data_IF_500652971126
#
_entry.id   IF_500652971126
#
_cell.length_a   1.000
_cell.length_b   1.000
_cell.length_c   1.000
_cell.angle_alpha   90.00
_cell.angle_beta   90.00
_cell.angle_gamma   90.00
#
_symmetry.space_group_name_H-M   'P 1'
#
loop_
_entity.id
_entity.type
_entity.pdbx_description
1 polymer ?
#
# COMPACT_ATOMS: atom_id res chain seq x y z
N UNK A 1 -11.08 -11.79 8.32
CA UNK A 1 -11.89 -10.50 7.87
C UNK A 1 -10.19 -9.62 6.86
N UNK A 2 -10.50 -9.62 6.41
CA UNK A 2 -9.08 -8.78 5.08
C UNK A 2 -8.67 -7.42 5.41
N UNK A 3 -9.50 -6.91 7.06
CA UNK A 3 -8.85 -5.34 7.64
C UNK A 3 -8.76 -5.81 9.02
N UNK A 4 -8.36 -7.05 9.51
CA UNK A 4 -7.53 -7.13 10.75
C UNK A 4 -6.61 -7.91 11.19
N UNK A 5 -5.35 -6.94 11.86
CA UNK A 5 -4.29 -7.72 12.19
C UNK A 5 -3.61 -7.14 12.84
N UNK A 6 -2.91 -7.55 13.52
CA UNK A 6 -1.77 -7.49 14.39
C UNK A 6 -0.64 -6.59 13.88
N UNK A 7 -0.60 -5.43 14.33
CA UNK A 7 0.40 -4.44 13.67
C UNK A 7 1.36 -3.51 14.19
N UNK A 8 2.86 -3.60 14.22
CA UNK A 8 3.75 -3.36 14.79
C UNK A 8 4.54 -2.73 14.22
N UNK A 9 5.34 -1.84 15.39
CA UNK A 9 6.43 -0.63 15.00
C UNK A 9 7.66 -1.41 15.21
N UNK A 10 9.26 -1.54 14.60
CA UNK A 10 10.16 -1.91 14.93
C UNK A 10 10.43 -0.17 15.17
N UNK A 11 11.36 -0.15 16.72
CA UNK A 11 12.44 1.10 16.42
C UNK A 11 13.30 1.50 15.38
N UNK A 12 13.30 3.09 14.84
CA UNK A 12 14.37 3.06 13.99
C UNK A 12 14.32 2.47 12.33
N UNK A 13 12.57 1.56 12.76
CA UNK A 13 12.86 0.71 11.06
C UNK A 13 11.28 1.38 10.69
N UNK A 14 10.35 0.39 10.04
CA UNK A 14 8.96 0.91 9.45
C UNK A 14 7.93 -0.01 10.26
N UNK A 15 6.92 0.06 9.82
CA UNK A 15 5.58 -0.41 10.66
C UNK A 15 5.45 -1.98 9.81
N UNK A 16 5.16 -2.94 10.14
CA UNK A 16 5.02 -4.35 9.73
C UNK A 16 3.98 -5.11 10.44
N UNK A 17 2.77 -6.23 9.91
CA UNK A 17 1.90 -6.68 10.36
C UNK A 17 1.77 -7.67 10.07
N UNK A 18 1.09 -9.09 10.90
CA UNK A 18 1.10 -10.08 10.80
C UNK A 18 -0.09 -10.65 9.88
N UNK A 19 0.24 -11.72 9.09
CA UNK A 19 -1.10 -12.12 7.90
C UNK A 19 -2.46 -11.12 8.39
N UNK A 20 -3.41 -10.93 7.48
CA UNK A 20 -4.79 -10.68 7.34
C UNK A 20 -5.30 -12.03 7.24
N UNK A 21 -5.23 -13.04 6.90
CA UNK A 21 -5.68 -13.75 6.01
C UNK A 21 -5.24 -15.68 6.66
N UNK A 22 -4.65 -15.49 7.10
CA UNK A 22 -3.54 -16.65 7.29
C UNK A 22 -3.10 -16.59 9.09
N UNK A 23 -3.29 -18.10 9.98
CA UNK A 23 -2.59 -18.08 10.98
C UNK A 23 -1.05 -17.88 10.64
N UNK A 24 -0.42 -16.69 11.56
CA UNK A 24 0.62 -16.56 11.41
C UNK A 24 1.19 -16.11 13.18
N UNK A 25 2.51 -16.30 13.24
CA UNK A 25 3.43 -15.99 14.49
C UNK A 25 4.70 -15.88 14.49
N UNK A 26 4.86 -14.41 15.04
CA UNK A 26 6.62 -14.14 14.67
C UNK A 26 7.37 -13.89 16.12
N UNK A 27 8.62 -14.19 15.91
CA UNK A 27 9.21 -13.65 17.37
C UNK A 27 10.22 -12.43 16.78
N UNK A 28 10.20 -11.63 17.11
CA UNK A 28 10.57 -10.41 16.68
C UNK A 28 11.57 -10.01 18.72
N UNK A 29 12.78 -9.98 17.97
CA UNK A 29 14.32 -10.02 18.96
C UNK A 29 14.55 -8.12 18.87
N UNK A 30 14.05 -7.14 18.01
CA UNK A 30 14.58 -5.61 17.80
C UNK A 30 13.14 -5.05 18.61
N UNK A 31 13.93 -3.87 19.41
CA UNK A 31 12.48 -3.73 19.73
C UNK A 31 11.50 -2.66 19.26
N UNK A 32 10.72 -2.45 20.02
CA UNK A 32 9.29 -2.29 19.53
C UNK A 32 8.74 -0.84 20.32
N UNK A 33 8.27 0.42 19.21
CA UNK A 33 7.87 1.21 19.89
C UNK A 33 6.29 0.87 19.96
N UNK A 34 5.76 0.26 19.79
CA UNK A 34 4.09 0.14 19.92
C UNK A 34 3.81 -1.42 19.04
N UNK A 35 2.46 -1.89 19.53
CA UNK A 35 1.91 -2.88 18.88
C UNK A 35 0.58 -2.38 19.11
N UNK A 36 0.03 -3.08 17.99
CA UNK A 36 -1.51 -2.40 17.78
C UNK A 36 -2.60 -3.58 16.86
N UNK A 37 -3.82 -3.44 17.72
CA UNK A 37 -4.79 -5.21 17.22
C UNK A 37 -5.83 -3.62 15.94
N UNK A 38 -5.65 -3.63 15.04
CA UNK A 38 -6.38 -3.37 14.27
C UNK A 38 -7.34 -4.10 13.15
N UNK A 39 -8.46 -3.23 13.19
CA UNK A 39 -9.92 -3.47 12.53
C UNK A 39 -10.18 -2.80 11.32
N UNK A 40 -10.96 -3.05 10.44
CA UNK A 40 -11.20 -2.11 9.69
C UNK A 40 -11.22 -0.19 9.87
N UNK A 41 -11.53 -0.43 10.77
CA UNK A 41 -12.27 1.44 11.25
C UNK A 41 -11.60 1.84 12.44
N UNK A 42 -11.05 1.30 13.78
CA UNK A 42 -10.58 1.59 14.73
C UNK A 42 -9.44 0.83 15.01
N UNK A 43 -8.32 1.27 15.77
CA UNK A 43 -7.05 0.42 16.17
C UNK A 43 -6.89 0.66 17.72
N UNK A 44 -6.52 -0.58 18.68
CA UNK A 44 -6.04 -0.48 20.27
C UNK A 44 -4.58 -0.32 19.67
N UNK A 45 -3.81 0.37 20.53
CA UNK A 45 -2.75 0.54 20.44
C UNK A 45 -1.95 0.88 21.45
N UNK A 46 -1.01 -0.28 22.00
CA UNK A 46 -0.20 -0.16 23.05
C UNK A 46 0.81 0.39 23.27
N UNK A 47 1.82 1.62 23.49
CA UNK A 47 2.55 2.53 23.33
C UNK A 47 3.59 2.50 24.73
N UNK A 48 4.82 2.15 24.23
CA UNK A 48 5.73 1.27 25.45
C UNK A 48 6.61 3.53 25.65
N UNK A 49 6.75 3.85 26.38
CA UNK A 49 7.90 5.05 26.70
C UNK A 49 9.11 4.44 26.53
N UNK A 50 9.77 2.93 27.42
CA UNK A 50 10.88 2.64 27.26
C UNK A 50 10.92 1.51 26.44
N UNK A 51 10.46 1.34 24.97
CA UNK A 51 10.30 0.19 24.14
C UNK A 51 10.18 -1.25 25.04
N UNK A 52 9.56 -1.95 24.09
CA UNK A 52 8.72 -3.39 24.16
C UNK A 52 10.82 -4.18 23.92
N UNK A 53 11.92 -4.66 24.31
CA UNK A 53 12.37 -5.05 24.15
C UNK A 53 12.80 -6.85 22.79
N UNK A 54 11.67 -7.70 23.41
CA UNK A 54 11.51 -8.54 22.91
C UNK A 54 9.99 -9.15 22.54
N UNK A 55 9.38 -9.18 21.64
CA UNK A 55 7.87 -9.30 21.06
C UNK A 55 7.67 -11.19 20.64
N UNK A 56 6.70 -11.69 21.26
CA UNK A 56 6.19 -13.09 20.45
C UNK A 56 4.46 -12.42 20.50
N UNK A 57 4.35 -12.23 19.25
CA UNK A 57 2.94 -12.10 18.19
C UNK A 57 2.32 -12.99 17.51
N UNK A 58 1.20 -13.43 17.95
CA UNK A 58 0.26 -14.44 17.11
C UNK A 58 -0.95 -13.16 16.55
N UNK A 59 -1.40 -14.58 15.27
CA UNK A 59 -2.71 -14.26 14.91
C UNK A 59 -2.90 -15.36 14.32
N UNK A 60 -4.81 -15.83 15.17
CA UNK A 60 -5.49 -17.24 14.75
C UNK A 60 -6.24 -16.78 14.01
N UNK A 61 -7.15 -16.78 12.65
CA UNK A 61 -8.20 -16.81 11.94
C UNK A 61 -9.07 -17.80 13.16
N UNK A 62 -10.55 -16.95 13.35
CA UNK A 62 -11.44 -18.22 13.64
C UNK A 62 -12.13 -18.93 12.59
N UNK A 63 -12.96 -20.13 13.07
CA UNK A 63 -13.95 -20.64 12.51
C UNK A 63 -15.07 -19.90 12.44
N UNK A 64 -15.53 -19.51 10.93
CA UNK A 64 -16.97 -19.00 10.51
C UNK A 64 -18.16 -19.42 11.38
N UNK A 65 -18.50 -19.20 12.35
CA UNK A 65 -19.64 -18.98 12.61
C UNK A 65 -19.45 -19.34 14.80
N UNK A 66 -18.26 -18.78 14.71
CA UNK A 66 -17.56 -18.87 16.23
C UNK A 66 -18.73 -17.17 16.96
N UNK A 67 -18.92 -16.39 16.17
CA UNK A 67 -19.20 -15.37 16.25
C UNK A 67 -17.38 -14.47 16.18
N UNK A 68 -16.48 -14.61 16.17
CA UNK A 68 -15.14 -13.84 16.59
C UNK A 68 -14.25 -13.95 14.98
N UNK A 69 -13.30 -13.19 14.28
CA UNK A 69 -12.52 -12.92 13.29
C UNK A 69 -11.63 -13.67 13.72
N UNK A 70 -10.81 -13.49 15.10
CA UNK A 70 -9.74 -13.81 14.73
C UNK A 70 -8.82 -13.41 16.39
N UNK A 71 -8.48 -14.54 16.92
CA UNK A 71 -7.42 -14.12 18.35
C UNK A 71 -6.11 -13.73 17.96
N UNK A 72 -5.77 -12.61 18.79
CA UNK A 72 -4.42 -12.05 18.78
C UNK A 72 -3.97 -12.73 20.49
N UNK A 73 -2.23 -12.68 20.10
CA UNK A 73 -1.72 -12.72 21.15
C UNK A 73 -0.47 -11.83 21.12
N UNK A 74 -0.32 -11.54 22.11
CA UNK A 74 0.88 -10.88 22.31
C UNK A 74 1.57 -10.23 23.77
N UNK A 75 2.75 -11.47 23.51
CA UNK A 75 3.52 -11.49 24.79
C UNK A 75 4.76 -10.35 24.35
N UNK A 76 4.84 -9.61 25.54
CA UNK A 76 6.07 -8.28 25.17
C UNK A 76 6.75 -8.32 26.89
N UNK A 77 8.46 -8.14 26.67
CA UNK A 77 9.29 -7.96 27.37
C UNK A 77 9.46 -6.23 27.53
N UNK A 78 8.92 -5.71 28.67
CA UNK A 78 9.59 -4.23 29.17
C UNK A 78 10.56 -4.25 30.13
N UNK A 79 11.05 -2.66 30.19
CA UNK A 79 11.80 -2.62 31.28
C UNK A 79 10.98 -3.15 32.41
N UNK A 80 11.16 -3.50 33.56
CA UNK A 80 11.25 -3.44 34.91
C UNK A 80 11.95 -2.90 35.85
N UNK A 81 11.72 -1.68 36.77
CA UNK A 81 12.64 -1.09 38.11
C UNK A 81 12.25 -1.74 39.20
N UNK A 82 12.79 -3.22 39.98
CA UNK A 82 12.34 -3.42 40.79
C UNK A 82 12.95 -2.61 42.12
N UNK A 83 13.35 -1.79 41.50
CA UNK A 83 14.04 -0.50 43.36
C UNK A 83 12.80 0.36 43.57
N UNK A 84 11.41 0.18 42.07
CA UNK A 84 10.89 1.70 42.38
C UNK A 84 11.37 3.06 41.78
N UNK A 85 12.44 2.84 41.30
CA UNK A 85 13.22 4.28 40.95
C UNK A 85 12.47 4.95 39.34
N UNK A 86 12.61 3.92 38.96
CA UNK A 86 12.41 4.46 37.36
C UNK A 86 11.19 3.74 37.16
N UNK A 87 9.70 4.35 37.05
CA UNK A 87 8.30 3.77 36.65
C UNK A 87 8.24 3.83 35.23
N UNK A 88 7.52 2.09 34.96
CA UNK A 88 7.18 1.72 33.39
C UNK A 88 6.09 2.50 33.37
N UNK A 89 6.37 3.11 32.15
CA UNK A 89 5.03 3.90 31.72
C UNK A 89 5.00 2.86 30.46
N UNK A 90 3.55 3.10 29.84
CA UNK A 90 2.77 2.76 28.91
C UNK A 90 1.59 3.64 29.03
N UNK A 91 0.96 3.59 27.21
CA UNK A 91 -0.45 4.36 26.83
C UNK A 91 -0.76 3.59 26.04
N UNK A 92 -2.21 3.43 25.97
CA UNK A 92 -2.92 2.68 25.51
C UNK A 92 -3.89 3.76 24.92
N UNK A 93 -4.06 3.58 23.25
CA UNK A 93 -4.82 4.41 22.44
C UNK A 93 -6.10 3.54 21.62
N UNK A 94 -7.06 4.28 21.86
CA UNK A 94 -8.29 4.09 20.85
C UNK A 94 -8.33 4.94 20.09
N UNK A 95 -8.66 4.81 18.86
CA UNK A 95 -8.43 5.35 18.06
C UNK A 95 -9.53 4.68 17.09
N UNK A 96 -10.11 5.99 15.89
CA UNK A 96 -10.38 5.57 14.49
C UNK A 96 -9.35 5.50 13.46
N UNK A 97 -9.23 4.26 12.30
CA UNK A 97 -8.53 4.47 11.68
C UNK A 97 -8.40 5.85 10.66
N UNK A 98 -7.96 7.12 10.59
CA UNK A 98 -8.43 8.36 10.46
C UNK A 98 -6.90 8.94 10.66
N UNK A 99 -6.01 9.28 9.07
CA UNK A 99 -4.78 9.43 8.62
C UNK A 99 -4.17 10.71 9.01
N UNK A 100 -5.31 11.73 9.54
CA UNK A 100 -4.62 12.77 10.05
C UNK A 100 -5.22 13.15 11.21
N UNK A 101 -5.74 12.26 12.07
CA UNK A 101 -6.07 12.10 13.71
C UNK A 101 -4.95 11.48 14.05
N UNK A 102 -4.49 9.97 13.55
CA UNK A 102 -3.45 9.84 13.80
C UNK A 102 -2.05 9.83 13.66
N UNK A 103 -1.61 11.04 12.66
CA UNK A 103 -0.65 12.10 12.46
C UNK A 103 -0.86 13.02 13.18
N UNK A 104 -2.16 13.96 13.62
CA UNK A 104 -1.91 14.52 14.50
C UNK A 104 -1.76 13.95 16.08
N UNK A 105 -2.44 12.55 16.35
CA UNK A 105 -2.00 12.05 17.86
C UNK A 105 -0.45 11.51 18.19
N UNK A 106 0.33 11.65 16.73
CA UNK A 106 2.06 10.94 17.11
C UNK A 106 2.59 12.52 17.80
N UNK A 107 2.17 13.91 17.45
CA UNK A 107 2.32 15.10 18.60
C UNK A 107 2.01 15.16 19.87
N UNK A 108 0.99 14.67 20.23
CA UNK A 108 0.52 14.28 21.25
C UNK A 108 1.00 13.29 22.67
N UNK A 109 1.88 12.48 21.29
CA UNK A 109 2.57 11.59 22.62
C UNK A 109 3.07 11.83 23.53
N UNK A 110 3.15 11.37 24.54
CA UNK A 110 4.33 12.13 25.87
C UNK A 110 5.82 11.27 25.62
N UNK A 111 5.99 10.54 24.80
CA UNK A 111 7.03 10.21 24.31
C UNK A 111 7.68 10.80 23.00
N UNK A 112 9.16 11.37 23.10
CA UNK A 112 9.16 12.42 22.00
C UNK A 112 10.27 10.98 20.36
N UNK A 113 8.75 9.90 20.72
CA UNK A 113 9.27 9.34 19.41
C UNK A 113 8.54 9.40 18.86
N UNK A 114 9.21 8.80 17.07
CA UNK A 114 8.10 9.38 15.81
C UNK A 114 7.38 7.74 15.77
N UNK A 115 6.15 7.94 15.88
CA UNK A 115 5.41 6.88 16.43
C UNK A 115 4.88 6.68 14.99
N UNK A 116 4.69 7.42 14.18
CA UNK A 116 4.19 6.99 12.53
C UNK A 116 2.87 6.04 12.69
N UNK A 117 2.08 6.55 13.42
CA UNK A 117 0.83 6.02 13.77
C UNK A 117 -0.55 6.35 12.62
N UNK A 118 -0.20 7.44 12.00
CA UNK A 118 -0.70 7.01 10.54
C UNK A 118 -0.51 6.01 9.56
N UNK A 119 0.72 5.33 10.00
CA UNK A 119 1.09 4.06 9.03
C UNK A 119 0.09 2.81 9.24
N UNK A 120 -0.47 3.04 10.51
CA UNK A 120 -1.98 2.16 10.78
C UNK A 120 -2.70 1.93 9.54
N UNK A 121 -2.78 3.15 8.82
CA UNK A 121 -4.02 3.33 7.77
C UNK A 121 -3.06 2.92 6.63
N UNK A 122 -3.13 1.50 6.38
CA UNK A 122 -2.63 1.59 5.20
C UNK A 122 -2.72 1.92 3.36
N UNK A 123 -1.95 3.00 3.30
CA UNK A 123 -2.24 3.36 2.05
C UNK A 123 -1.43 2.73 0.58
N UNK A 124 -1.41 0.97 0.50
CA UNK A 124 -0.82 0.71 -0.39
C UNK A 124 0.53 0.55 -0.64
N UNK A 125 1.33 0.10 -1.12
CA UNK A 125 2.75 -0.14 -1.73
C UNK A 125 3.85 0.97 -1.36
N UNK A 126 4.98 1.28 -1.30
CA UNK A 126 6.11 2.57 -1.03
C UNK A 126 5.57 3.58 -2.18
N UNK A 127 5.42 3.37 -3.20
CA UNK A 127 4.94 3.85 -4.61
C UNK A 127 3.81 4.26 -4.38
N UNK A 128 2.85 3.88 -3.59
CA UNK A 128 1.24 4.43 -3.50
C UNK A 128 1.35 5.19 -2.55
N UNK A 129 1.78 4.37 -1.54
CA UNK A 129 1.62 5.01 -0.19
C UNK A 129 1.88 6.79 -0.32
N UNK A 130 3.20 6.83 -1.05
CA UNK A 130 3.52 8.61 -2.15
C UNK A 130 2.86 9.29 -2.64
N UNK A 131 1.92 8.92 -3.27
CA UNK A 131 1.28 9.28 -4.52
C UNK A 131 -0.26 9.46 -3.46
N UNK A 132 -0.28 8.61 -2.99
CA UNK A 132 -1.92 9.06 -2.08
C UNK A 132 -1.93 9.96 -0.89
N UNK A 133 -0.62 9.96 0.03
CA UNK A 133 -0.08 10.54 1.43
C UNK A 133 0.21 11.83 0.46
N UNK A 134 0.63 12.47 -0.62
CA UNK A 134 0.87 13.99 -0.79
C UNK A 134 -0.06 14.43 -1.96
N UNK A 135 -0.79 13.52 -2.86
CA UNK A 135 -1.66 13.78 -4.07
C UNK A 135 -3.03 13.64 -3.58
N UNK A 136 -3.80 12.35 -3.71
CA UNK A 136 -5.32 11.69 -3.31
C UNK A 136 -5.58 12.56 -1.77
N UNK A 137 -4.95 12.36 -0.75
CA UNK A 137 -5.65 13.06 0.30
C UNK A 137 -6.04 14.04 0.38
N UNK A 138 -4.79 15.17 0.07
CA UNK A 138 -4.92 16.88 -0.08
C UNK A 138 -6.36 17.03 -0.84
N UNK A 139 -6.01 16.62 -2.22
CA UNK A 139 -7.60 16.51 -2.73
C UNK A 139 -8.86 16.27 -2.23
N UNK A 140 -8.93 15.02 -1.77
CA UNK A 140 -9.86 14.36 -1.02
C UNK A 140 -10.42 15.36 0.09
N UNK A 141 -9.38 16.19 0.57
CA UNK A 141 -9.58 17.14 1.69
C UNK A 141 -10.22 18.29 1.44
N UNK A 142 -9.67 18.47 0.56
CA UNK A 142 -10.05 19.92 -0.14
C UNK A 142 -11.39 19.81 -0.99
N UNK A 143 -11.57 19.08 -1.49
CA UNK A 143 -13.04 18.61 -1.98
C UNK A 143 -13.91 17.95 -0.57
N UNK A 144 -13.84 17.78 0.03
CA UNK A 144 -14.73 17.60 1.21
C UNK A 144 -15.17 18.68 1.86
N UNK A 145 -14.00 19.89 1.98
CA UNK A 145 -14.52 21.00 2.93
C UNK A 145 -15.31 21.91 1.86
N UNK A 146 -15.54 21.76 0.75
CA UNK A 146 -17.04 22.59 0.01
C UNK A 146 -17.75 21.88 0.11
N UNK A 147 -18.08 21.27 1.37
CA UNK A 147 -19.24 20.56 2.11
C UNK A 147 -20.35 19.56 0.98
N UNK A 148 -19.62 19.00 0.01
CA UNK A 148 -20.06 18.11 -1.04
C UNK A 148 -20.47 16.96 -0.29
N UNK A 149 -21.68 16.37 -1.06
CA UNK A 149 -22.05 14.92 -0.88
C UNK A 149 -20.59 14.01 -0.58
N UNK A 150 -20.55 12.88 -0.10
CA UNK A 150 -19.25 11.98 -0.20
C UNK A 150 -19.31 11.37 -1.68
N UNK A 151 -20.47 11.04 -2.40
CA UNK A 151 -20.41 10.69 -3.35
C UNK A 151 -20.26 11.43 -4.89
N UNK A 152 -20.49 12.74 -4.43
CA UNK A 152 -19.55 14.05 -5.79
C UNK A 152 -18.44 13.81 -5.75
N UNK A 153 -17.71 14.03 -4.08
CA UNK A 153 -16.34 14.41 -3.79
C UNK A 153 -15.71 13.43 -4.56
N UNK A 154 -15.99 11.44 -4.66
CA UNK A 154 -15.37 10.62 -4.79
C UNK A 154 -15.91 10.78 -6.70
N UNK A 155 -16.47 10.98 -7.30
CA UNK A 155 -17.05 11.39 -8.40
C UNK A 155 -16.47 12.40 -9.02
N UNK A 156 -15.72 13.36 -8.35
CA UNK A 156 -15.18 14.81 -9.13
C UNK A 156 -13.51 14.37 -9.10
N UNK A 157 -12.78 13.76 -7.50
CA UNK A 157 -11.72 12.85 -7.67
C UNK A 157 -11.83 12.35 -9.11
N UNK A 158 -12.35 11.10 -9.10
CA UNK A 158 -12.45 10.55 -10.07
C UNK A 158 -11.79 11.21 -11.51
N UNK A 159 -12.88 11.96 -11.84
CA UNK A 159 -12.87 12.76 -13.08
C UNK A 159 -11.29 13.42 -12.80
N UNK A 160 -10.98 14.65 -11.90
CA UNK A 160 -9.53 14.78 -11.64
C UNK A 160 -8.34 13.61 -12.29
N UNK A 161 -8.39 12.36 -11.38
CA UNK A 161 -7.55 11.78 -11.79
C UNK A 161 -7.53 11.40 -13.10
N UNK A 162 -8.57 10.92 -13.56
CA UNK A 162 -8.77 11.08 -14.95
C UNK A 162 -8.20 11.55 -16.10
N UNK A 163 -8.56 13.14 -15.71
CA UNK A 163 -7.80 14.11 -16.80
C UNK A 163 -6.10 14.53 -16.54
N UNK A 164 -5.93 14.15 -15.36
CA UNK A 164 -4.56 13.79 -15.33
C UNK A 164 -3.66 13.06 -15.73
N UNK A 165 -4.09 11.85 -16.19
CA UNK A 165 -3.89 10.81 -16.82
C UNK A 165 -4.24 10.93 -18.15
N UNK A 166 -5.15 11.47 -18.39
CA UNK A 166 -5.35 11.55 -19.96
C UNK A 166 -4.30 11.89 -20.96
N UNK A 167 -3.08 12.74 -20.36
CA UNK A 167 -2.18 12.93 -21.97
C UNK A 167 -1.32 11.47 -22.14
N UNK A 168 -0.93 10.83 -20.81
CA UNK A 168 -0.37 9.90 -21.13
C UNK A 168 -1.07 8.35 -21.55
N UNK A 169 -2.16 8.02 -20.96
CA UNK A 169 -3.15 7.64 -21.36
C UNK A 169 -3.89 7.70 -23.35
N UNK A 170 -3.68 9.15 -23.80
CA UNK A 170 -3.75 9.06 -24.84
C UNK A 170 -3.06 8.52 -26.15
N UNK A 171 -1.78 8.98 -25.39
CA UNK A 171 -0.11 8.39 -26.19
C UNK A 171 -0.31 6.96 -26.66
N UNK A 172 -0.35 6.76 -25.70
CA UNK A 172 -0.96 5.01 -25.32
C UNK A 172 -2.07 4.36 -26.14
N UNK A 173 -3.06 4.37 -26.07
CA UNK A 173 -3.98 4.55 -27.39
C UNK A 173 -3.93 4.81 -28.44
N UNK A 174 -2.96 5.73 -29.22
CA UNK A 174 -2.40 6.03 -30.26
C UNK A 174 -1.71 5.53 -30.89
N UNK A 175 -0.48 4.66 -29.85
CA UNK A 175 0.37 3.58 -30.05
C UNK A 175 -0.11 2.14 -30.29
N UNK A 176 -1.54 2.05 -29.44
CA UNK A 176 -2.01 0.56 -29.43
C UNK A 176 -2.87 0.52 -30.85
N UNK A 177 -3.53 2.07 -31.57
CA UNK A 177 -4.01 2.12 -32.64
C UNK A 177 -3.06 1.67 -33.82
N UNK A 178 -1.65 2.57 -33.81
CA UNK A 178 -0.64 2.13 -34.92
C UNK A 178 -0.36 0.66 -35.25
N UNK A 179 0.05 -0.13 -33.91
CA UNK A 179 -0.13 -0.84 -33.63
C UNK A 179 -0.78 -2.15 -34.22
N UNK A 180 -2.20 -1.96 -34.33
CA UNK A 180 -3.13 -2.64 -34.96
C UNK A 180 -3.29 -2.23 -36.21
N UNK A 181 -2.88 -1.11 -36.54
CA UNK A 181 -2.47 -0.96 -38.56
C UNK A 181 -1.48 -1.90 -38.60
N UNK A 182 -0.37 -2.06 -38.08
CA UNK A 182 0.99 -2.77 -38.33
C UNK A 182 0.60 -4.26 -38.50
N UNK A 183 -0.34 -4.70 -37.58
CA UNK A 183 -0.46 -6.08 -37.30
C UNK A 183 -0.23 -6.43 -38.76
N UNK A 184 -0.86 -6.39 -40.26
CA UNK A 184 -0.72 -7.56 -41.07
C UNK A 184 0.51 -7.48 -41.90
N UNK A 185 1.54 -6.30 -41.75
CA UNK A 185 2.62 -6.36 -41.69
C UNK A 185 3.78 -7.37 -40.74
N UNK A 186 3.66 -7.38 -39.83
CA UNK A 186 3.96 -8.18 -38.92
C UNK A 186 3.52 -9.78 -39.05
N UNK A 187 2.38 -10.18 -39.41
CA UNK A 187 2.22 -11.35 -40.03
C UNK A 187 2.52 -11.66 -41.51
N UNK A 188 2.95 -10.91 -42.13
CA UNK A 188 3.41 -11.02 -43.53
C UNK A 188 5.10 -11.77 -42.79
N UNK A 189 6.10 -10.65 -42.05
CA UNK A 189 7.22 -10.75 -41.38
C UNK A 189 6.68 -12.55 -40.52
N UNK A 190 6.03 -12.75 -40.06
CA UNK A 190 5.85 -13.80 -38.97
C UNK A 190 5.78 -15.26 -40.35
N UNK A 191 5.51 -14.95 -41.36
CA UNK A 191 4.89 -16.19 -42.39
C UNK A 191 6.40 -16.13 -43.17
N UNK A 192 7.28 -15.29 -43.19
CA UNK A 192 8.48 -14.81 -43.90
C UNK A 192 9.78 -15.80 -42.94
N UNK A 193 9.39 -16.09 -41.71
CA UNK A 193 10.31 -16.93 -40.71
C UNK A 193 9.44 -17.63 -40.12
N UNK A 194 9.36 -18.88 -40.32
CA UNK A 194 8.77 -19.37 -39.44
C UNK A 194 9.23 -20.77 -39.02
N UNK A 195 10.43 -20.91 -39.14
CA UNK A 195 11.23 -21.48 -38.45
C UNK A 195 11.86 -21.03 -37.04
N UNK A 196 11.94 -21.45 -35.95
CA UNK A 196 12.06 -21.46 -34.61
C UNK A 196 13.97 -20.86 -34.74
N UNK A 197 14.67 -21.12 -35.51
CA UNK A 197 16.05 -20.98 -35.55
C UNK A 197 16.06 -19.32 -36.12
N UNK A 198 15.28 -19.26 -37.12
CA UNK A 198 15.10 -17.56 -37.22
C UNK A 198 14.73 -16.32 -36.37
N UNK A 199 14.45 -17.06 -35.34
CA UNK A 199 13.67 -15.99 -34.22
C UNK A 199 14.36 -15.03 -33.61
N UNK A 200 15.57 -14.81 -33.60
CA UNK A 200 16.45 -13.87 -33.51
C UNK A 200 16.48 -12.67 -34.74
N UNK A 201 16.40 -13.31 -36.17
CA UNK A 201 16.27 -12.30 -37.19
C UNK A 201 14.94 -11.74 -37.23
N UNK A 202 13.42 -12.00 -37.01
CA UNK A 202 12.49 -12.39 -37.02
C UNK A 202 11.82 -11.01 -35.80
N UNK A 203 12.73 -11.45 -34.89
CA UNK A 203 12.57 -10.15 -33.76
C UNK A 203 13.45 -8.79 -33.99
N UNK A 204 14.32 -8.90 -34.32
CA UNK A 204 15.49 -7.47 -35.44
C UNK A 204 14.56 -7.16 -36.47
N UNK A 205 13.85 -7.77 -36.94
CA UNK A 205 13.31 -7.15 -38.36
C UNK A 205 11.77 -6.33 -37.70
N UNK A 206 11.35 -7.08 -36.53
CA UNK A 206 9.52 -6.51 -36.07
C UNK A 206 10.20 -5.23 -35.02
N UNK A 207 11.92 -5.38 -34.73
CA UNK A 207 11.81 -4.20 -34.07
C UNK A 207 12.42 -2.95 -34.87
N UNK A 208 13.07 -3.51 -35.91
CA UNK A 208 13.26 -2.11 -37.33
C UNK A 208 11.67 -1.85 -37.34
N UNK A 209 10.26 -2.73 -37.65
CA UNK A 209 9.64 -2.03 -38.53
C UNK A 209 8.94 -1.30 -37.44
N UNK A 210 8.95 -1.48 -36.17
CA UNK A 210 8.53 -0.74 -34.79
C UNK A 210 9.02 0.68 -34.97
N UNK A 211 10.22 0.47 -34.99
CA UNK A 211 11.20 1.57 -35.06
C UNK A 211 11.14 2.72 -36.22
N UNK A 212 10.48 2.19 -37.50
CA UNK A 212 10.53 2.93 -39.07
C UNK A 212 9.18 3.55 -39.11
N UNK A 213 8.04 2.88 -38.11
CA UNK A 213 6.74 3.57 -38.03
C UNK A 213 6.35 4.85 -36.59
N UNK A 214 7.30 4.80 -35.84
CA UNK A 214 7.61 5.16 -34.44
C UNK A 214 6.71 4.95 -33.43
N UNK A 215 6.80 3.24 -33.44
CA UNK A 215 5.77 2.41 -32.42
C UNK A 215 6.61 2.14 -31.52
N UNK A 216 6.09 2.42 -30.74
CA UNK A 216 7.29 1.77 -29.13
C UNK A 216 5.98 0.05 -28.53
N UNK A 217 7.00 -0.77 -28.72
CA UNK A 217 6.21 -2.14 -28.28
C UNK A 217 5.71 -2.04 -27.14
N UNK A 218 6.27 -1.32 -25.94
CA UNK A 218 6.07 -1.17 -24.92
C UNK A 218 4.99 0.28 -24.32
N UNK A 219 4.33 0.99 -25.32
CA UNK A 219 3.21 1.71 -25.48
C UNK A 219 1.67 1.14 -25.22
N UNK A 220 1.75 0.11 -25.79
CA UNK A 220 0.51 -0.55 -25.37
C UNK A 220 0.28 -0.78 -23.78
N UNK A 221 1.44 -1.47 -23.32
CA UNK A 221 1.14 -1.78 -22.23
C UNK A 221 1.35 -0.86 -20.88
N UNK A 222 2.45 0.59 -21.38
CA UNK A 222 2.13 1.34 -20.39
C UNK A 222 1.33 2.01 -19.70
N UNK A 223 -0.10 1.99 -20.02
CA UNK A 223 -1.03 2.76 -19.12
C UNK A 223 -1.48 1.13 -18.11
N UNK A 224 -1.76 -0.30 -18.66
CA UNK A 224 -1.95 -0.85 -17.62
C UNK A 224 -0.94 -1.34 -16.60
N UNK A 225 0.43 -0.73 -16.45
CA UNK A 225 1.38 -0.56 -15.91
C UNK A 225 1.41 0.56 -14.46
N UNK A 226 0.87 1.59 -15.34
CA UNK A 226 0.46 3.22 -14.46
C UNK A 226 -0.59 3.34 -14.11
N UNK A 227 -1.78 2.44 -14.76
CA UNK A 227 -3.34 2.66 -13.98
C UNK A 227 -3.59 1.33 -12.81
N UNK A 228 -2.86 0.25 -12.89
CA UNK A 228 -2.78 -0.87 -12.02
C UNK A 228 -2.69 -0.46 -10.63
N UNK A 229 -1.45 0.65 -10.39
CA UNK A 229 -1.42 1.45 -8.89
C UNK A 229 -2.82 2.14 -8.55
N UNK A 230 -3.45 3.08 -9.11
CA UNK A 230 -4.58 3.48 -8.95
C UNK A 230 -5.67 2.75 -9.22
N UNK A 231 -5.76 1.59 -9.51
CA UNK A 231 -6.59 0.59 -9.08
C UNK A 231 -7.05 -0.33 -8.04
N UNK A 232 -5.78 -0.16 -7.48
CA UNK A 232 -5.39 -1.20 -5.88
C UNK A 232 -5.57 -0.05 -4.82
N UNK A 233 -5.35 1.28 -4.87
CA UNK A 233 -4.80 2.15 -4.07
C UNK A 233 -6.41 2.63 -3.70
#
# INVERSE_FOLDING_TARGET
SRYSSLTYKIKNEGTDYLSETSAESEKIAEPLDWVAFKNQFFSCVLIAHQDFTEAHLSSTPQQKASGYLKDYEADMKTFFDPSGKTPTQMQMLFAPNNYHLLQHTNKLSASDKDLELEDLVYLGWPLFKWINRFFIIYIFDWLSSLGLSMGIVLLLLTILVKVLVYPTTRKSYLSSAKMRVLKPKIDELNAKYPKPEDAMKKQQETMQLYSQYGVSPMGGCLPMLLQMPIWIA
#
